data_IF_949954803468
#
_entry.id   IF_949954803468
#
_cell.length_a   1.000
_cell.length_b   1.000
_cell.length_c   1.000
_cell.angle_alpha   90.00
_cell.angle_beta   90.00
_cell.angle_gamma   90.00
#
_symmetry.space_group_name_H-M   'P 1'
#
loop_
_entity.id
_entity.type
_entity.pdbx_description
1 polymer ?
#
# COMPACT_ATOMS: atom_id res chain seq x y z
N UNK A 1 -25.07 -1.31 21.18
CA UNK A 1 -25.62 -3.15 21.80
C UNK A 1 -23.97 -3.38 22.01
N UNK A 2 -23.44 -3.12 23.17
CA UNK A 2 -21.91 -3.63 23.38
C UNK A 2 -22.11 -5.22 23.22
N UNK A 3 -21.11 -5.24 22.13
CA UNK A 3 -20.86 -6.60 22.09
C UNK A 3 -19.99 -7.28 23.19
N UNK A 4 -20.36 -8.23 24.64
CA UNK A 4 -19.24 -8.64 25.33
C UNK A 4 -17.86 -9.68 24.07
N UNK A 5 -16.84 -9.15 24.30
CA UNK A 5 -15.75 -10.12 23.58
C UNK A 5 -16.09 -11.65 24.62
N UNK A 6 -17.16 -12.40 24.19
CA UNK A 6 -17.30 -13.39 24.81
C UNK A 6 -16.21 -14.31 23.73
N UNK A 7 -15.16 -15.15 24.00
CA UNK A 7 -14.51 -16.55 23.59
C UNK A 7 -15.04 -17.20 21.96
N UNK A 8 -15.90 -16.98 21.30
CA UNK A 8 -16.80 -17.86 20.58
C UNK A 8 -16.10 -17.32 19.00
N UNK A 9 -15.66 -16.61 18.53
CA UNK A 9 -15.42 -16.16 16.98
C UNK A 9 -13.74 -15.69 16.84
N UNK A 10 -12.92 -17.05 17.63
CA UNK A 10 -11.88 -16.72 17.29
C UNK A 10 -11.51 -17.84 16.09
N UNK A 11 -11.72 -17.21 14.82
CA UNK A 11 -11.58 -17.93 13.72
C UNK A 11 -10.03 -18.62 13.83
N UNK A 12 -9.85 -19.67 13.16
CA UNK A 12 -8.26 -20.32 13.14
C UNK A 12 -7.45 -19.65 12.39
N UNK A 13 -7.57 -18.69 11.48
CA UNK A 13 -6.78 -18.15 10.74
C UNK A 13 -6.94 -16.30 10.43
N UNK A 14 -5.94 -15.87 11.43
CA UNK A 14 -6.78 -14.67 11.71
C UNK A 14 -5.76 -13.57 11.00
N UNK A 15 -5.28 -14.18 9.78
CA UNK A 15 -5.09 -13.50 8.93
C UNK A 15 -5.55 -12.50 7.73
N UNK A 16 -5.12 -11.68 6.69
CA UNK A 16 -5.95 -11.11 5.69
C UNK A 16 -6.93 -10.49 6.40
N UNK A 17 -6.50 -9.39 7.12
CA UNK A 17 -7.95 -8.77 7.68
C UNK A 17 -7.68 -7.35 8.43
N UNK A 18 -8.10 -6.39 8.20
CA UNK A 18 -8.14 -5.37 8.82
C UNK A 18 -9.32 -4.78 10.21
N UNK A 19 -8.68 -4.34 11.12
CA UNK A 19 -9.37 -4.60 12.67
C UNK A 19 -9.40 -2.89 12.88
N UNK A 20 -10.33 -2.72 12.12
CA UNK A 20 -10.62 -0.69 12.85
C UNK A 20 -11.27 -1.09 14.47
N UNK A 21 -10.77 0.38 15.13
CA UNK A 21 -10.76 0.23 16.48
C UNK A 21 -11.21 1.78 16.95
N UNK A 22 -11.44 2.03 18.44
CA UNK A 22 -11.30 3.48 18.63
C UNK A 22 -10.94 3.19 20.39
N UNK A 23 -10.25 4.45 20.63
CA UNK A 23 -10.21 4.42 22.06
C UNK A 23 -10.84 5.91 22.68
N UNK A 24 -12.02 5.86 23.12
CA UNK A 24 -12.74 6.96 23.10
C UNK A 24 -11.52 8.39 24.31
N UNK A 25 -11.55 7.46 25.03
CA UNK A 25 -10.76 7.89 26.31
C UNK A 25 -9.49 8.88 25.82
N UNK A 26 -9.11 8.72 24.50
CA UNK A 26 -8.11 9.50 23.65
C UNK A 26 -7.99 10.08 22.60
N UNK A 27 -9.24 9.91 22.22
CA UNK A 27 -9.85 10.21 20.56
C UNK A 27 -8.92 10.07 19.84
N UNK A 28 -8.29 8.73 20.16
CA UNK A 28 -8.10 8.07 18.77
C UNK A 28 -8.78 7.16 18.17
N UNK A 29 -8.42 6.95 17.08
CA UNK A 29 -8.79 6.10 15.74
C UNK A 29 -7.80 5.30 15.33
N UNK A 30 -8.29 3.78 15.33
CA UNK A 30 -6.85 3.45 14.28
C UNK A 30 -7.46 1.99 13.62
N UNK A 31 -6.71 1.03 13.17
CA UNK A 31 -6.79 -0.06 12.29
C UNK A 31 -5.60 -0.88 12.61
N UNK A 32 -5.46 -2.48 13.11
CA UNK A 32 -4.46 -3.17 12.94
C UNK A 32 -4.67 -3.80 11.77
N UNK A 33 -3.50 -4.19 10.96
CA UNK A 33 -3.87 -5.46 9.78
C UNK A 33 -2.81 -6.15 10.14
N UNK A 34 -3.32 -7.49 9.44
CA UNK A 34 -2.44 -8.48 9.78
C UNK A 34 -2.73 -9.31 8.25
N UNK A 35 -1.57 -9.42 7.25
CA UNK A 35 -1.60 -10.06 6.33
C UNK A 35 -0.56 -11.16 6.33
N UNK A 36 -1.02 -12.50 5.30
CA UNK A 36 -0.38 -13.61 5.31
C UNK A 36 -0.31 -13.92 4.22
N UNK A 37 -1.53 -14.92 4.23
CA UNK A 37 -1.63 -15.39 2.87
C UNK A 37 -1.59 -14.82 1.09
N UNK A 38 -2.47 -13.96 1.11
CA UNK A 38 -2.07 -12.78 0.33
C UNK A 38 -1.13 -12.00 0.12
N UNK A 39 -0.04 -11.47 1.52
CA UNK A 39 1.36 -11.11 0.94
C UNK A 39 2.00 -11.96 0.50
N UNK A 40 1.94 -13.22 0.85
CA UNK A 40 3.13 -14.63 0.64
C UNK A 40 2.86 -14.56 -1.04
N UNK A 41 1.42 -15.16 -1.47
CA UNK A 41 1.12 -14.64 -2.78
C UNK A 41 1.55 -13.75 -3.78
N UNK A 42 1.44 -12.40 -3.50
CA UNK A 42 2.13 -11.33 -3.97
C UNK A 42 3.76 -11.39 -3.99
N UNK A 43 3.94 -12.02 -2.64
CA UNK A 43 6.11 -12.13 -3.27
C UNK A 43 5.88 -13.09 -3.81
N UNK A 44 5.52 -14.02 -3.55
CA UNK A 44 6.24 -15.80 -4.63
C UNK A 44 6.02 -15.25 -5.95
N UNK A 45 4.93 -14.64 -6.37
CA UNK A 45 5.04 -14.81 -7.71
C UNK A 45 5.97 -13.89 -8.73
N UNK A 46 7.04 -13.50 -7.81
CA UNK A 46 7.67 -12.58 -8.42
C UNK A 46 9.43 -13.24 -7.78
N UNK A 47 9.46 -13.78 -7.03
CA UNK A 47 10.73 -14.66 -6.43
C UNK A 47 11.46 -13.07 -6.06
N UNK A 48 10.74 -12.30 -5.42
CA UNK A 48 11.90 -10.96 -5.28
C UNK A 48 13.01 -11.52 -3.87
N UNK A 49 14.23 -11.04 -4.16
CA UNK A 49 15.01 -10.89 -2.99
C UNK A 49 14.35 -10.41 -1.78
N UNK A 50 15.05 -10.80 -0.27
CA UNK A 50 14.27 -11.11 0.91
C UNK A 50 13.97 -9.57 1.25
N UNK A 51 14.78 -8.63 0.89
CA UNK A 51 14.85 -7.10 1.06
C UNK A 51 13.79 -6.65 0.52
N UNK A 52 13.68 -6.73 -0.78
CA UNK A 52 12.43 -6.57 -1.39
C UNK A 52 11.60 -6.84 -1.68
N UNK A 53 10.67 -8.19 -0.73
CA UNK A 53 10.04 -8.71 -0.64
C UNK A 53 9.46 -8.10 0.76
N UNK A 54 10.52 -7.45 1.83
CA UNK A 54 10.39 -6.81 3.40
C UNK A 54 9.83 -5.63 3.04
N UNK A 55 10.24 -4.56 1.74
CA UNK A 55 9.85 -3.75 1.44
C UNK A 55 8.48 -3.55 0.88
N UNK A 56 8.10 -4.47 -0.01
CA UNK A 56 6.97 -4.72 -0.59
C UNK A 56 6.06 -5.31 0.74
N UNK A 57 6.12 -6.34 1.26
CA UNK A 57 4.85 -6.46 2.61
C UNK A 57 4.94 -4.66 3.10
N UNK A 58 5.85 -3.64 3.46
CA UNK A 58 5.60 -2.84 4.38
C UNK A 58 4.61 -2.11 3.19
N UNK A 59 4.79 -1.85 2.19
CA UNK A 59 3.95 -0.86 1.40
C UNK A 59 2.25 -1.48 0.98
N UNK A 60 2.40 -2.96 1.35
CA UNK A 60 1.37 -3.59 1.21
C UNK A 60 0.44 -3.32 2.20
N UNK A 61 1.25 -3.47 3.54
CA UNK A 61 0.45 -3.06 4.97
C UNK A 61 0.17 -1.50 5.29
N UNK A 62 0.76 -0.83 4.61
CA UNK A 62 0.24 0.82 4.29
C UNK A 62 -0.68 0.80 3.97
N UNK A 63 -0.92 0.63 2.64
CA UNK A 63 -1.80 0.86 1.45
C UNK A 63 -3.32 0.49 1.78
N UNK A 64 -3.20 -0.51 2.70
CA UNK A 64 -4.06 -1.60 3.16
C UNK A 64 -4.89 -0.90 4.93
N UNK A 65 -4.19 -0.18 5.46
CA UNK A 65 -4.41 0.33 6.24
C UNK A 65 -5.11 1.72 6.57
N UNK A 66 -4.40 2.71 5.06
CA UNK A 66 -4.66 3.46 4.38
C UNK A 66 -6.12 3.52 3.59
N UNK A 67 -6.02 2.87 2.68
CA UNK A 67 -7.34 2.02 2.08
C UNK A 67 -8.17 2.00 2.54
N UNK A 68 -8.17 1.20 3.37
CA UNK A 68 -9.12 0.76 4.13
C UNK A 68 -10.01 1.57 5.17
N UNK A 69 -9.56 2.81 5.13
CA UNK A 69 -10.15 4.35 6.36
C UNK A 69 -10.68 5.03 5.49
N UNK A 70 -10.54 5.29 3.69
CA UNK A 70 -11.45 5.84 3.00
C UNK A 70 -12.37 5.33 3.12
N UNK A 71 -13.76 5.98 2.91
CA UNK A 71 -15.31 6.18 2.56
C UNK A 71 -15.11 5.75 1.53
N UNK A 72 -14.29 4.99 0.61
CA UNK A 72 -14.20 5.32 -1.44
C UNK A 72 -15.01 3.89 -1.79
N UNK A 73 -15.96 4.33 -3.05
CA UNK A 73 -16.40 3.13 -4.09
C UNK A 73 -15.07 3.21 -5.67
N UNK A 74 -13.35 2.88 -5.20
CA UNK A 74 -12.74 2.79 -6.16
C UNK A 74 -11.21 2.54 -5.55
N UNK A 75 -10.31 3.17 -6.05
CA UNK A 75 -9.06 2.56 -5.96
C UNK A 75 -8.38 3.75 -4.70
N UNK A 76 -7.39 2.86 -3.63
CA UNK A 76 -6.42 3.88 -3.35
C UNK A 76 -5.23 3.41 -3.94
N UNK A 77 -3.99 4.11 -3.98
CA UNK A 77 -2.99 3.39 -4.44
C UNK A 77 -1.80 4.67 -3.91
N UNK A 78 -0.76 3.31 -3.40
CA UNK A 78 0.45 3.93 -3.07
C UNK A 78 1.56 3.86 -4.00
N UNK A 79 2.10 4.74 -4.55
CA UNK A 79 3.06 4.77 -5.54
C UNK A 79 4.42 5.70 -4.82
N UNK A 80 5.58 4.73 -4.90
CA UNK A 80 7.45 5.10 -5.06
C UNK A 80 7.60 5.14 -6.38
N UNK A 81 8.45 6.45 -6.24
CA UNK A 81 9.48 6.88 -7.52
C UNK A 81 10.60 7.50 -7.37
N UNK A 82 11.41 7.00 -6.88
CA UNK A 82 13.43 7.35 -6.21
C UNK A 82 14.56 6.40 -6.94
N UNK A 83 15.97 7.10 -6.59
CA UNK A 83 17.05 7.10 -7.12
C UNK A 83 17.16 5.68 -6.58
N UNK A 84 16.98 5.09 -5.40
CA UNK A 84 17.33 3.69 -4.77
C UNK A 84 17.17 2.71 -5.30
N UNK A 85 17.86 1.12 -5.05
CA UNK A 85 18.06 0.20 -5.75
C UNK A 85 16.49 0.08 -6.15
N UNK A 86 15.91 0.23 -5.24
CA UNK A 86 13.94 0.01 -5.60
C UNK A 86 13.42 1.04 -6.29
N UNK A 87 13.60 1.31 -7.60
CA UNK A 87 13.47 2.64 -8.49
C UNK A 87 11.64 2.99 -8.34
N UNK A 88 11.21 1.84 -8.55
CA UNK A 88 9.85 1.80 -8.23
C UNK A 88 9.18 1.01 -7.83
N UNK A 89 7.93 1.26 -6.55
CA UNK A 89 6.92 0.51 -6.26
C UNK A 89 5.62 0.88 -6.05
N UNK A 90 4.67 -0.05 -6.38
CA UNK A 90 3.45 0.68 -6.85
C UNK A 90 2.64 -0.90 -6.03
N UNK A 91 1.67 -0.38 -5.44
CA UNK A 91 0.62 -1.11 -4.39
C UNK A 91 -1.20 -0.61 -4.89
N UNK A 92 -1.75 -1.06 -5.39
CA UNK A 92 -3.31 -0.54 -5.28
C UNK A 92 -4.04 -1.66 -4.76
N UNK A 93 -4.81 -0.47 -3.72
CA UNK A 93 -5.81 -1.34 -2.73
C UNK A 93 -7.23 -0.81 -3.37
N UNK A 94 -7.90 -1.81 -3.89
CA UNK A 94 -9.29 -1.81 -4.49
C UNK A 94 -10.69 -2.09 -3.71
N UNK A 95 -11.74 -1.13 -3.42
CA UNK A 95 -12.46 -1.34 -1.89
C UNK A 95 -13.17 -2.33 -2.63
N UNK A 96 -13.85 -3.41 -1.89
CA UNK A 96 -13.42 -3.12 -0.46
C UNK A 96 -12.55 -3.70 -0.03
N UNK A 97 -11.86 -4.94 -0.93
CA UNK A 97 -11.40 -6.09 0.01
C UNK A 97 -9.46 -5.98 -1.35
N UNK A 98 -10.12 -6.08 -2.26
CA UNK A 98 -8.24 -5.90 -3.06
C UNK A 98 -7.63 -5.50 -3.05
N UNK A 99 -6.39 -6.03 -3.00
CA UNK A 99 -5.10 -5.69 -3.30
C UNK A 99 -3.85 -6.06 -4.32
N UNK A 100 -2.94 -5.14 -4.70
CA UNK A 100 -2.04 -5.69 -5.70
C UNK A 100 -1.02 -4.86 -5.57
N UNK A 101 0.33 -5.75 -5.28
CA UNK A 101 1.60 -5.18 -5.88
C UNK A 101 2.31 -5.46 -6.84
N UNK A 102 3.25 -4.28 -7.29
CA UNK A 102 4.62 -4.80 -7.75
C UNK A 102 5.85 -4.26 -7.40
N UNK A 103 6.75 -4.50 -7.26
CA UNK A 103 7.90 -3.67 -7.80
C UNK A 103 8.88 -3.65 -8.59
N UNK A 104 9.58 -2.83 -9.11
CA UNK A 104 11.00 -2.78 -10.16
C UNK A 104 12.24 -2.25 -9.18
N UNK A 105 13.30 -2.99 -9.21
CA UNK A 105 14.55 -3.03 -8.59
C UNK A 105 15.90 -3.32 -9.23
N UNK A 106 16.94 -2.65 -9.16
CA UNK A 106 18.36 -3.64 -9.80
C UNK A 106 18.99 -4.35 -8.83
N UNK A 107 18.81 -5.24 -8.96
CA UNK A 107 19.60 -6.73 -8.45
C UNK A 107 20.78 -6.35 -8.26
N UNK A 108 21.73 -5.69 -9.23
CA UNK A 108 23.32 -5.42 -9.03
C UNK A 108 23.33 -4.19 -8.18
N UNK A 109 22.39 -3.61 -7.22
CA UNK A 109 22.45 -2.71 -6.70
C UNK A 109 22.09 -2.94 -4.94
N UNK A 110 21.53 -3.63 -4.64
CA UNK A 110 21.00 -4.59 -3.27
C UNK A 110 22.03 -5.19 -2.04
N UNK A 111 23.09 -5.30 -2.84
CA UNK A 111 24.33 -5.79 -1.57
C UNK A 111 24.57 -4.50 -1.00
N UNK A 112 24.76 -4.94 0.69
CA UNK A 112 24.72 -4.41 1.43
C UNK A 112 23.86 -3.10 2.49
N UNK A 113 23.03 -3.01 1.37
CA UNK A 113 21.45 -2.69 1.51
C UNK A 113 20.98 -2.78 3.10
N UNK A 114 21.07 -1.82 4.35
CA UNK A 114 20.29 -2.01 5.19
C UNK A 114 19.13 -1.01 5.37
N UNK A 115 18.05 -1.95 5.80
CA UNK A 115 16.88 -1.32 6.13
C UNK A 115 16.32 -1.01 4.94
N UNK A 116 15.03 -1.04 4.76
CA UNK A 116 14.05 -0.35 3.34
C UNK A 116 14.06 0.82 3.14
N UNK A 117 14.18 1.80 4.38
CA UNK A 117 14.80 3.38 3.55
C UNK A 117 15.24 3.36 2.70
N UNK A 118 16.65 2.63 2.77
CA UNK A 118 17.76 2.59 1.46
C UNK A 118 17.90 1.90 0.36
N UNK A 119 16.56 1.06 0.43
CA UNK A 119 16.10 0.78 -0.45
C UNK A 119 15.45 1.64 -1.23
N UNK A 120 14.56 2.40 -0.62
CA UNK A 120 14.19 3.21 -1.66
C UNK A 120 15.07 4.65 -2.04
N UNK A 121 16.22 5.16 -1.27
CA UNK A 121 16.97 5.99 -1.35
C UNK A 121 16.21 7.28 -0.84
N UNK A 122 15.99 8.53 -2.50
CA UNK A 122 15.64 9.31 -2.61
C UNK A 122 14.80 9.95 -3.60
N UNK A 123 13.53 10.58 -3.26
CA UNK A 123 12.29 10.31 -4.08
C UNK A 123 10.94 11.44 -3.75
N UNK A 124 10.22 10.23 -4.46
CA UNK A 124 8.61 10.48 -3.61
C UNK A 124 7.60 9.30 -3.46
N UNK A 125 6.51 9.58 -2.58
CA UNK A 125 5.91 8.97 -2.48
C UNK A 125 4.95 9.31 -2.15
N UNK A 126 3.82 8.84 -3.66
CA UNK A 126 2.65 9.48 -3.78
C UNK A 126 1.54 8.71 -3.31
N UNK A 127 0.11 8.90 -3.05
CA UNK A 127 -0.92 8.82 -2.27
C UNK A 127 -1.69 8.81 -3.30
N UNK A 128 -2.67 7.76 -3.93
CA UNK A 128 -4.05 8.36 -5.09
C UNK A 128 -4.69 8.00 -4.59
N UNK A 129 -6.15 9.10 -4.65
CA UNK A 129 -7.52 8.13 -4.18
C UNK A 129 -8.38 8.44 -6.05
N UNK A 130 -8.83 7.62 -6.54
CA UNK A 130 -9.29 7.55 -8.17
C UNK A 130 -10.84 6.76 -7.73
N UNK A 131 -12.08 7.56 -7.64
CA UNK A 131 -13.34 6.88 -7.46
C UNK A 131 -13.92 7.40 -8.78
N UNK A 132 -13.33 6.46 -9.97
CA UNK A 132 -14.05 6.43 -11.41
C UNK A 132 -13.64 7.51 -12.06
N UNK A 133 -14.54 7.35 -12.99
CA UNK A 133 -14.20 8.31 -14.29
C UNK A 133 -15.03 10.15 -13.65
N UNK A 134 -16.30 9.92 -12.95
CA UNK A 134 -16.92 11.07 -12.73
C UNK A 134 -16.45 11.60 -11.62
N UNK A 135 -15.05 11.53 -10.93
CA UNK A 135 -15.05 11.70 -9.87
C UNK A 135 -13.41 12.66 -9.93
N UNK A 136 -12.98 13.64 -9.48
CA UNK A 136 -11.45 13.84 -9.83
C UNK A 136 -10.76 13.68 -9.25
N UNK A 137 -9.39 12.96 -9.82
CA UNK A 137 -7.98 12.03 -9.10
C UNK A 137 -7.58 13.07 -7.82
N UNK A 138 -7.79 12.31 -6.16
CA UNK A 138 -6.94 13.11 -5.83
C UNK A 138 -5.67 12.34 -5.85
N UNK A 139 -4.40 13.46 -5.25
CA UNK A 139 -3.21 12.49 -5.19
C UNK A 139 -2.42 13.78 -4.38
N UNK A 140 -1.90 13.32 -3.40
CA UNK A 140 -1.05 13.86 -2.66
C UNK A 140 0.35 12.99 -2.59
N UNK A 141 1.20 14.06 -2.50
CA UNK A 141 2.96 13.47 -2.72
C UNK A 141 3.64 13.98 -1.20
N UNK A 142 4.44 13.13 -0.82
CA UNK A 142 5.48 13.63 0.35
C UNK A 142 6.84 13.23 0.01
N UNK A 143 8.22 13.84 -0.04
CA UNK A 143 9.55 13.21 -0.12
C UNK A 143 9.69 12.31 0.26
N UNK A 144 11.04 11.61 -0.48
CA UNK A 144 11.25 10.32 0.70
C UNK A 144 12.92 10.73 0.13
N UNK A 145 13.28 10.60 2.08
CA UNK A 145 14.75 11.17 2.31
C UNK A 145 15.47 10.16 2.77
N UNK A 146 15.98 9.08 2.43
CA UNK A 146 16.34 7.37 2.77
C UNK A 146 15.98 7.05 4.14
N UNK A 147 14.54 7.62 4.68
CA UNK A 147 13.38 7.01 5.86
C UNK A 147 13.31 6.36 5.04
N UNK A 148 12.29 5.88 6.14
CA UNK A 148 11.36 4.56 6.46
C UNK A 148 9.93 4.47 5.55
N UNK A 149 9.18 3.43 5.01
CA UNK A 149 7.65 4.60 5.28
C UNK A 149 6.87 4.63 5.62
N UNK A 150 7.15 4.68 7.19
CA UNK A 150 6.70 4.91 8.10
C UNK A 150 6.86 6.27 8.29
N UNK A 151 8.09 6.77 7.73
CA UNK A 151 8.48 8.27 8.04
C UNK A 151 7.72 8.94 6.72
N UNK A 152 8.31 8.67 5.74
CA UNK A 152 7.27 9.04 4.81
C UNK A 152 5.63 9.35 5.30
N UNK A 153 4.99 8.23 5.60
CA UNK A 153 3.78 8.22 6.15
C UNK A 153 3.52 9.54 7.42
N UNK A 154 4.39 9.51 8.05
CA UNK A 154 3.89 10.42 8.99
C UNK A 154 4.59 11.73 8.38
N UNK A 155 5.47 12.11 7.73
CA UNK A 155 5.39 13.05 7.02
C UNK A 155 4.02 13.80 6.42
N UNK A 156 3.79 12.57 5.34
CA UNK A 156 2.65 12.81 4.74
C UNK A 156 1.57 13.18 5.63
N UNK A 157 0.71 12.44 6.51
CA UNK A 157 -0.11 13.36 7.29
C UNK A 157 0.05 14.35 7.96
N UNK A 158 1.61 14.73 8.47
CA UNK A 158 2.16 16.00 8.98
C UNK A 158 1.80 16.80 8.53
N UNK A 159 2.14 16.97 6.71
CA UNK A 159 2.16 18.56 5.75
C UNK A 159 0.76 18.65 5.29
N UNK A 160 0.09 17.54 4.56
CA UNK A 160 -0.86 17.22 3.71
C UNK A 160 -2.10 17.08 4.30
N UNK A 161 -1.94 16.28 5.08
CA UNK A 161 -3.73 15.97 6.02
C UNK A 161 -3.72 16.65 7.29
N UNK A 162 -2.89 17.68 7.91
CA UNK A 162 -2.52 17.86 9.22
C UNK A 162 -3.31 17.33 10.51
N UNK A 163 -3.12 15.93 10.33
CA UNK A 163 -3.74 14.46 11.60
C UNK A 163 -2.43 13.88 11.76
N UNK A 164 -2.48 14.39 13.30
CA UNK A 164 -1.43 13.85 14.49
C UNK A 164 -1.38 11.70 14.01
N UNK A 165 -1.04 11.52 13.46
CA UNK A 165 -0.65 9.65 13.00
C UNK A 165 0.61 9.09 13.15
N UNK A 166 0.29 8.23 13.79
CA UNK A 166 1.25 7.42 13.91
C UNK A 166 1.22 5.90 12.99
N UNK A 167 2.12 5.56 12.51
CA UNK A 167 1.81 4.01 11.68
C UNK A 167 3.32 3.60 12.27
N UNK A 168 3.22 2.03 12.85
CA UNK A 168 4.44 0.63 12.80
C UNK A 168 3.49 -0.30 11.82
N UNK A 169 4.42 -0.80 10.87
CA UNK A 169 4.38 -2.03 10.13
C UNK A 169 5.78 -2.76 10.12
N UNK A 170 5.65 -4.01 10.22
CA UNK A 170 6.67 -4.97 10.17
C UNK A 170 6.45 -6.14 9.31
N UNK A 171 7.50 -6.62 8.93
CA UNK A 171 7.37 -7.51 7.93
C UNK A 171 8.29 -8.76 8.10
N UNK A 172 8.02 -10.23 7.80
CA UNK A 172 8.95 -11.07 8.29
C UNK A 172 9.12 -12.37 7.37
N UNK A 173 9.78 -13.19 7.12
CA UNK A 173 9.76 -14.63 7.00
C UNK A 173 9.08 -15.36 8.12
N UNK A 174 8.29 -16.12 7.80
CA UNK A 174 7.86 -16.92 8.84
C UNK A 174 8.10 -18.64 8.43
N UNK A 175 9.11 -19.59 9.29
CA UNK A 175 9.80 -20.56 9.01
C UNK A 175 8.89 -21.42 10.18
N UNK A 176 7.94 -22.23 10.10
CA UNK A 176 7.66 -23.16 10.98
C UNK A 176 7.85 -24.42 10.32
N UNK A 177 8.44 -25.04 11.70
CA UNK A 177 8.85 -26.18 11.61
C UNK A 177 8.29 -27.45 10.70
N UNK A 178 8.23 -27.79 9.52
CA UNK A 178 8.18 -28.51 8.80
C UNK A 178 6.59 -28.07 7.60
N UNK A 179 6.86 -26.54 7.60
CA UNK A 179 5.81 -25.71 6.99
C UNK A 179 6.54 -24.83 5.80
N UNK A 180 5.77 -25.14 4.96
CA UNK A 180 7.00 -23.84 3.73
C UNK A 180 6.76 -22.65 4.13
N UNK A 181 8.29 -22.18 3.73
CA UNK A 181 8.75 -20.95 3.49
C UNK A 181 7.24 -19.59 3.53
N UNK A 182 7.12 -19.10 3.94
CA UNK A 182 5.74 -17.94 3.71
C UNK A 182 5.99 -16.15 4.38
N UNK A 183 5.93 -15.71 3.63
CA UNK A 183 5.80 -14.18 4.27
C UNK A 183 4.29 -13.73 5.09
N UNK A 184 4.81 -13.04 5.93
CA UNK A 184 3.54 -12.24 7.08
C UNK A 184 3.85 -10.49 7.03
N UNK A 185 2.72 -10.04 7.19
CA UNK A 185 3.14 -8.80 7.47
C UNK A 185 2.39 -8.07 8.25
N UNK A 186 2.23 -7.24 9.11
CA UNK A 186 1.74 -6.73 10.04
C UNK A 186 1.71 -5.24 9.98
N UNK A 187 0.50 -4.52 10.92
CA UNK A 187 0.68 -2.93 11.00
C UNK A 187 -0.36 -2.25 11.61
N UNK A 188 0.07 -1.56 12.61
CA UNK A 188 -1.21 -0.45 13.28
C UNK A 188 -0.95 0.91 12.55
N UNK A 189 -1.89 1.76 12.97
CA UNK A 189 -1.93 3.03 12.43
C UNK A 189 -2.75 3.35 13.46
N UNK A 190 -2.55 4.47 13.72
CA UNK A 190 -3.50 5.24 14.84
C UNK A 190 -3.34 6.93 14.34
N UNK A 191 -4.77 7.46 14.62
CA UNK A 191 -4.95 8.87 14.07
C UNK A 191 -5.74 9.48 15.20
N UNK A 192 -4.92 10.97 15.74
CA UNK A 192 -5.78 11.53 16.52
C UNK A 192 -6.98 12.65 16.12
N UNK A 193 -8.22 12.13 16.50
CA UNK A 193 -9.13 12.38 15.81
C UNK A 193 -9.84 13.08 16.73
N UNK A 194 -10.01 14.69 17.67
CA UNK A 194 -10.41 14.92 18.75
C UNK A 194 -11.71 16.02 18.17
N UNK A 195 -12.92 15.66 18.87
CA UNK A 195 -13.92 16.66 18.43
C UNK A 195 -13.50 18.32 18.57
N UNK A 196 -13.06 18.44 19.46
CA UNK A 196 -12.69 19.90 19.52
C UNK A 196 -11.24 20.22 18.89
N UNK A 197 -11.17 21.05 17.68
CA UNK A 197 -10.39 20.81 16.47
C UNK A 197 -8.77 21.61 16.89
N UNK A 198 -9.25 22.21 18.11
CA UNK A 198 -7.88 23.39 18.26
C UNK A 198 -6.76 22.20 19.11
N UNK A 199 -7.73 21.24 19.80
CA UNK A 199 -6.53 19.65 20.06
C UNK A 199 -5.91 19.55 19.15
N UNK A 200 -5.86 19.39 18.02
CA UNK A 200 -5.52 18.85 16.76
C UNK A 200 -4.43 19.74 16.24
N UNK A 201 -4.13 20.96 16.69
CA UNK A 201 -2.83 21.67 16.18
C UNK A 201 -1.66 21.31 16.40
N UNK A 202 -1.00 20.95 15.36
CA UNK A 202 0.79 20.75 15.44
C UNK A 202 1.20 21.53 15.11
N UNK A 203 2.32 21.67 16.02
CA UNK A 203 3.67 22.89 15.74
C UNK A 203 3.89 23.16 14.30
N UNK A 204 3.97 24.25 13.54
CA UNK A 204 3.96 24.28 12.04
C UNK A 204 5.62 24.22 12.09
N UNK A 205 5.28 23.30 10.89
CA UNK A 205 6.82 22.88 10.65
C UNK A 205 7.80 24.11 10.24
N UNK A 206 9.21 23.93 10.19
CA UNK A 206 9.90 25.16 10.01
C UNK A 206 9.75 25.19 8.52
N UNK A 207 9.44 26.78 7.72
CA UNK A 207 9.31 26.82 6.38
C UNK A 207 10.26 26.81 5.48
N UNK A 208 11.74 26.78 6.16
CA UNK A 208 12.93 26.54 5.85
C UNK A 208 13.72 27.42 5.70
N UNK A 209 13.06 28.84 5.87
CA UNK A 209 13.77 30.10 5.71
C UNK A 209 14.47 30.62 7.01
N UNK A 210 13.81 29.91 8.22
CA UNK A 210 14.01 30.57 9.55
C UNK A 210 15.58 30.70 9.70
N UNK A 211 16.35 31.52 10.28
CA UNK A 211 17.66 31.66 10.54
C UNK A 211 18.47 30.77 11.80
N UNK A 212 19.20 30.32 11.20
CA UNK A 212 20.05 28.87 12.18
C UNK A 212 20.11 29.73 13.42
N UNK A 213 20.01 28.70 14.54
CA UNK A 213 19.63 28.76 15.51
C UNK A 213 18.56 29.59 15.99
N UNK A 214 17.27 29.76 15.87
CA UNK A 214 16.07 30.12 16.16
C UNK A 214 14.74 28.97 16.31
N UNK A 215 14.77 28.37 17.84
CA UNK A 215 14.21 27.42 18.37
C UNK A 215 12.26 28.54 18.34
N UNK A 216 12.07 27.50 17.62
CA UNK A 216 10.41 27.95 17.71
C UNK A 216 9.95 27.11 18.72
N UNK A 217 9.06 28.40 19.65
CA UNK A 217 8.29 27.15 20.71
C UNK A 217 7.72 26.03 20.10
N UNK A 218 8.12 25.35 21.00
CA UNK A 218 7.25 23.57 20.32
C UNK A 218 5.64 23.81 20.80
N UNK A 219 4.70 23.74 20.01
CA UNK A 219 3.79 23.64 20.48
C UNK A 219 3.14 22.45 21.87
N UNK A 220 2.62 22.71 22.73
CA UNK A 220 2.59 21.76 23.56
C UNK A 220 1.40 20.59 22.53
N UNK A 221 1.77 19.19 22.57
CA UNK A 221 1.02 18.22 21.92
C UNK A 221 -0.03 17.94 23.08
N UNK A 222 -1.19 17.46 22.57
CA UNK A 222 -2.37 16.99 23.16
C UNK A 222 -1.63 15.82 24.27
N UNK A 223 -2.00 16.13 25.74
CA UNK A 223 -1.66 14.77 26.39
C UNK A 223 -1.90 13.65 26.37
N UNK A 224 -3.47 13.26 25.45
CA UNK A 224 -4.05 12.03 25.17
C UNK A 224 -3.58 11.19 24.02
N UNK A 225 -2.64 12.33 23.20
CA UNK A 225 -2.02 12.47 22.10
C UNK A 225 -0.57 11.55 22.22
N UNK A 226 0.18 12.36 22.87
CA UNK A 226 1.59 11.55 23.59
C UNK A 226 1.29 10.24 24.55
N UNK A 227 0.77 9.90 25.26
CA UNK A 227 0.34 8.63 25.65
C UNK A 227 -0.37 7.86 24.52
N UNK A 228 -1.03 8.05 23.81
CA UNK A 228 -1.23 7.16 22.90
C UNK A 228 -0.07 6.56 21.63
N UNK A 229 0.82 7.82 21.59
CA UNK A 229 1.80 7.49 20.67
C UNK A 229 3.41 6.55 21.75
N UNK A 230 2.94 7.25 22.68
CA UNK A 230 4.20 6.50 23.62
C UNK A 230 3.31 5.11 23.92
N UNK A 231 2.31 4.48 23.83
CA UNK A 231 1.68 3.53 23.94
C UNK A 231 2.42 2.66 22.47
N UNK A 232 1.97 3.29 21.53
CA UNK A 232 2.17 2.43 20.00
C UNK A 232 3.53 2.42 19.89
N UNK A 233 4.14 3.15 20.48
CA UNK A 233 5.98 3.35 20.19
C UNK A 233 6.61 1.71 21.43
N UNK A 234 5.74 1.67 22.24
CA UNK A 234 6.10 0.05 22.61
C UNK A 234 6.00 -1.06 21.91
N UNK A 235 4.85 -1.15 20.41
CA UNK A 235 4.66 -2.51 20.05
C UNK A 235 6.14 -2.55 19.45
N UNK A 236 6.45 -3.80 19.66
CA UNK A 236 7.41 -5.02 18.72
C UNK A 236 6.86 -5.13 17.46
N UNK A 237 8.02 -5.49 16.40
CA UNK A 237 7.88 -5.59 15.36
C UNK A 237 7.60 -7.51 15.33
N UNK A 238 7.65 -8.37 16.23
CA UNK A 238 7.16 -9.42 16.44
C UNK A 238 5.89 -9.89 16.90
N UNK A 239 5.58 -8.86 17.32
CA UNK A 239 3.79 -8.94 18.40
C UNK A 239 3.00 -8.06 16.79
N UNK A 240 3.31 -7.36 15.93
CA UNK A 240 2.52 -7.15 14.80
C UNK A 240 2.62 -8.39 13.64
N UNK A 241 3.76 -9.36 13.57
CA UNK A 241 3.53 -10.66 12.88
C UNK A 241 3.50 -11.94 13.16
N UNK A 242 3.40 -12.19 14.52
CA UNK A 242 2.69 -13.11 15.50
C UNK A 242 1.86 -13.93 14.98
N UNK A 243 1.70 -14.89 14.60
CA UNK A 243 0.86 -15.38 14.44
C UNK A 243 -0.28 -16.29 15.55
N UNK A 244 0.31 -15.94 16.59
CA UNK A 244 -0.33 -16.19 17.93
C UNK A 244 -1.06 -15.39 18.38
N UNK A 245 -0.54 -14.50 18.17
CA UNK A 245 -1.16 -13.00 18.59
C UNK A 245 -2.11 -12.48 17.79
N UNK A 246 -3.12 -12.19 18.62
CA UNK A 246 -4.35 -11.71 17.96
C UNK A 246 -4.54 -10.13 18.16
N UNK A 247 -5.20 -9.60 16.77
CA UNK A 247 -5.14 -7.84 16.81
C UNK A 247 -5.57 -7.85 18.02
N UNK A 248 -6.79 -8.45 18.08
CA UNK A 248 -7.90 -8.03 19.51
C UNK A 248 -7.15 -8.17 20.69
N UNK A 249 -6.07 -8.82 21.13
CA UNK A 249 -5.33 -9.05 22.15
C UNK A 249 -4.50 -8.29 22.19
N UNK A 250 -3.79 -8.09 20.84
CA UNK A 250 -2.42 -6.95 21.02
C UNK A 250 -3.20 -5.51 21.23
N UNK A 251 -4.02 -5.25 20.65
CA UNK A 251 -5.12 -3.99 21.29
C UNK A 251 -4.93 -4.22 22.87
N UNK A 252 -5.77 -4.85 23.07
CA UNK A 252 -6.12 -4.93 24.78
C UNK A 252 -4.41 -4.86 25.58
N UNK A 253 -3.28 -5.30 25.05
CA UNK A 253 -2.07 -5.66 25.68
C UNK A 253 -1.71 -3.59 25.97
N UNK A 254 -2.06 -3.51 24.37
CA UNK A 254 -1.66 -1.85 24.48
C UNK A 254 -2.18 -0.64 25.69
N UNK A 255 -3.58 -0.84 25.23
CA UNK A 255 -4.68 -0.09 25.87
C UNK A 255 -5.65 -0.51 27.15
N UNK A 256 -4.62 -1.66 27.96
CA UNK A 256 -5.49 -2.19 28.81
C UNK A 256 -6.06 -1.21 29.75
N UNK A 257 -5.49 -0.19 30.47
CA UNK A 257 -6.27 0.83 31.20
C UNK A 257 -7.20 1.91 30.45
N UNK A 258 -7.73 1.99 28.77
CA UNK A 258 -8.75 2.41 28.43
C UNK A 258 -9.66 1.77 27.84
N UNK A 259 -11.01 2.56 27.23
CA UNK A 259 -11.69 1.51 27.13
C UNK A 259 -11.46 1.43 25.51
N UNK A 260 -11.43 0.20 24.95
CA UNK A 260 -11.15 -0.18 23.57
C UNK A 260 -13.05 -0.62 23.01
N UNK A 261 -12.80 0.10 21.91
CA UNK A 261 -14.12 -0.52 20.92
C UNK A 261 -13.37 -0.89 19.75
N UNK A 262 -13.82 -2.03 19.30
CA UNK A 262 -13.04 -2.76 18.18
C UNK A 262 -14.67 -2.44 17.58
N UNK A 263 -13.88 -3.18 16.20
CA UNK A 263 -15.11 -2.66 15.16
C UNK A 263 -15.20 -4.08 14.33
N UNK A 264 -16.22 -4.29 13.26
CA UNK A 264 -16.12 -5.57 12.29
C UNK A 264 -15.11 -5.27 11.28
N UNK A 265 -13.85 -6.73 11.80
CA UNK A 265 -12.98 -6.80 10.73
C UNK A 265 -13.22 -6.85 8.92
N UNK A 266 -12.85 -6.43 8.32
CA UNK A 266 -12.67 -6.41 6.82
C UNK A 266 -11.49 -7.50 6.34
N UNK A 267 -12.22 -8.38 5.20
CA UNK A 267 -11.24 -9.24 4.86
C UNK A 267 -10.32 -8.58 3.91
N UNK A 268 -9.31 -8.84 3.39
CA UNK A 268 -8.01 -8.18 2.67
C UNK A 268 -7.87 -9.49 1.56
N UNK A 269 -7.87 -9.31 0.24
CA UNK A 269 -7.37 -10.37 -0.57
C UNK A 269 -6.59 -9.93 -1.85
N UNK A 270 -5.09 -10.58 -2.14
CA UNK A 270 -4.76 -10.44 -3.53
C UNK A 270 -5.58 -10.74 -4.47
N UNK A 271 -5.78 -9.82 -5.37
CA UNK A 271 -6.37 -9.82 -6.41
C UNK A 271 -5.87 -8.95 -8.21
N UNK A 272 -5.69 -9.91 -8.76
CA UNK A 272 -5.37 -8.65 -9.68
C UNK A 272 -6.00 -8.80 -10.93
N UNK A 273 -6.25 -7.64 -12.37
CA UNK A 273 -7.32 -7.32 -12.91
C UNK A 273 -6.88 -7.58 -14.20
N UNK A 274 -5.60 -8.32 -14.33
CA UNK A 274 -5.01 -8.80 -15.81
C UNK A 274 -5.98 -9.53 -16.59
N UNK A 275 -6.44 -9.52 -17.63
CA UNK A 275 -7.28 -10.47 -18.48
C UNK A 275 -6.51 -10.28 -20.00
N UNK A 276 -6.91 -12.17 -20.45
CA UNK A 276 -6.70 -11.76 -22.26
C UNK A 276 -6.95 -10.26 -22.97
N UNK A 277 -8.62 -9.98 -22.66
CA UNK A 277 -8.81 -8.65 -23.37
C UNK A 277 -8.60 -7.81 -22.86
N UNK A 278 -8.21 -7.15 -21.57
CA UNK A 278 -7.47 -5.96 -21.31
C UNK A 278 -5.74 -5.60 -21.75
N UNK A 279 -5.12 -7.16 -22.21
CA UNK A 279 -4.12 -7.20 -22.74
C UNK A 279 -4.35 -6.57 -23.96
N UNK A 280 -5.43 -7.25 -24.57
CA UNK A 280 -5.63 -7.49 -26.04
C UNK A 280 -5.77 -5.33 -26.31
N UNK A 281 -6.68 -5.00 -25.16
CA UNK A 281 -7.27 -3.41 -25.50
C UNK A 281 -6.01 -2.39 -25.00
N UNK A 282 -5.00 -2.92 -24.44
CA UNK A 282 -3.63 -2.46 -24.50
C UNK A 282 -2.57 -2.27 -25.85
N UNK A 283 -2.84 -3.80 -26.40
CA UNK A 283 -1.67 -3.72 -27.37
C UNK A 283 -2.54 -3.04 -28.64
N UNK A 284 -3.71 -2.79 -28.93
CA UNK A 284 -4.31 -2.15 -29.49
C UNK A 284 -4.09 -0.54 -29.74
N UNK A 285 -3.31 -0.19 -28.96
CA UNK A 285 -2.85 1.33 -28.65
C UNK A 285 -2.15 1.58 -28.81
N UNK A 286 -0.97 0.64 -29.51
CA UNK A 286 0.20 0.52 -29.90
C UNK A 286 0.24 1.02 -31.51
N UNK A 287 1.10 1.70 -31.93
CA UNK A 287 1.06 1.71 -33.28
C UNK A 287 1.88 0.54 -33.90
N UNK A 288 1.17 0.32 -35.41
CA UNK A 288 1.46 -1.59 -36.16
C UNK A 288 2.98 -1.34 -35.93
N UNK A 289 3.51 -0.17 -36.16
CA UNK A 289 5.45 -0.15 -36.28
C UNK A 289 5.63 -0.62 -34.44
N UNK A 290 5.27 -0.12 -33.61
CA UNK A 290 5.41 -0.72 -32.00
C UNK A 290 5.19 -1.91 -32.10
N UNK A 291 3.96 -2.59 -32.80
CA UNK A 291 3.31 -4.14 -32.32
C UNK A 291 3.92 -4.74 -33.24
N UNK A 292 5.04 -4.61 -33.98
CA UNK A 292 5.85 -5.55 -34.97
C UNK A 292 7.08 -5.67 -34.43
N UNK A 293 7.64 -4.87 -33.45
CA UNK A 293 9.11 -4.60 -32.73
C UNK A 293 8.90 -5.34 -31.53
N UNK A 294 7.62 -5.60 -31.31
CA UNK A 294 7.17 -6.43 -29.75
C UNK A 294 7.06 -7.72 -30.22
N UNK A 295 7.35 -8.44 -31.30
CA UNK A 295 6.73 -9.88 -31.73
C UNK A 295 7.96 -10.25 -31.56
N UNK A 296 8.41 -11.51 -31.18
CA UNK A 296 9.40 -12.63 -30.87
C UNK A 296 9.38 -13.46 -32.17
N UNK A 297 10.70 -13.70 -32.44
CA UNK A 297 11.25 -14.31 -33.85
C UNK A 297 10.39 -15.41 -34.33
N UNK A 298 9.71 -16.22 -33.34
CA UNK A 298 8.24 -17.06 -33.93
C UNK A 298 7.17 -15.93 -34.18
N UNK A 299 7.13 -14.60 -34.42
CA UNK A 299 6.02 -13.79 -34.54
C UNK A 299 4.87 -13.67 -33.64
N UNK A 300 5.18 -14.41 -32.49
CA UNK A 300 4.10 -13.98 -31.68
C UNK A 300 4.55 -13.32 -30.89
N UNK A 301 3.45 -12.57 -29.91
CA UNK A 301 3.43 -11.28 -28.98
C UNK A 301 3.01 -12.25 -27.48
N UNK A 302 3.98 -12.00 -26.47
CA UNK A 302 4.21 -12.38 -25.24
C UNK A 302 4.57 -10.90 -24.70
N UNK A 303 3.24 -10.74 -23.44
CA UNK A 303 2.98 -10.09 -21.99
C UNK A 303 2.84 -10.27 -21.16
N UNK A 304 4.13 -10.28 -20.15
CA UNK A 304 3.72 -10.62 -18.88
C UNK A 304 3.13 -9.44 -18.06
N UNK A 305 2.03 -9.69 -17.18
CA UNK A 305 1.71 -8.73 -16.40
C UNK A 305 2.87 -8.27 -15.00
N UNK A 306 2.84 -7.16 -14.99
CA UNK A 306 3.85 -7.15 -13.91
C UNK A 306 3.17 -7.15 -12.21
N UNK A 307 2.10 -7.00 -12.52
CA UNK A 307 1.61 -7.35 -11.10
C UNK A 307 1.42 -8.87 -10.27
N UNK A 308 1.17 -9.57 -11.12
CA UNK A 308 1.07 -11.39 -11.18
C UNK A 308 1.36 -11.95 -11.69
N UNK A 309 2.20 -11.67 -12.31
CA UNK A 309 3.29 -12.33 -13.13
C UNK A 309 2.80 -13.53 -14.24
N UNK A 310 1.14 -12.97 -14.81
CA UNK A 310 0.75 -14.03 -15.40
C UNK A 310 0.95 -13.30 -16.86
N UNK A 311 1.57 -14.68 -17.72
CA UNK A 311 2.23 -14.13 -19.14
C UNK A 311 0.73 -14.71 -20.27
N UNK A 312 0.55 -13.56 -21.02
CA UNK A 312 -0.58 -13.58 -22.21
C UNK A 312 0.06 -13.87 -23.02
N UNK A 313 0.49 -15.12 -23.80
CA UNK A 313 0.88 -15.16 -25.79
C UNK A 313 -0.25 -15.16 -26.77
N UNK A 314 0.01 -14.46 -27.42
CA UNK A 314 -0.86 -13.98 -28.40
C UNK A 314 -0.07 -14.75 -30.37
N UNK A 315 -0.72 -15.31 -30.47
CA UNK A 315 -0.68 -16.37 -31.78
C UNK A 315 0.08 -14.92 -33.37
N UNK A 316 0.75 -15.21 -34.22
CA UNK A 316 0.97 -14.73 -35.39
C UNK A 316 -0.40 -14.37 -35.53
N UNK A 317 -1.50 -15.27 -35.72
CA UNK A 317 -2.91 -14.63 -36.71
C UNK A 317 -3.62 -13.96 -35.59
N UNK A 318 -3.86 -14.26 -34.39
CA UNK A 318 -3.96 -12.62 -33.38
C UNK A 318 -3.27 -11.89 -33.55
N UNK A 319 -2.02 -11.80 -33.53
CA UNK A 319 -1.16 -9.84 -33.54
C UNK A 319 -1.58 -9.81 -35.18
N UNK A 320 -1.73 -10.22 -36.13
CA UNK A 320 -2.41 -9.89 -37.72
C UNK A 320 -3.60 -9.41 -37.29
N UNK A 321 -4.54 -10.05 -36.76
CA UNK A 321 -5.98 -9.77 -37.18
C UNK A 321 -6.12 -8.41 -36.13
N UNK A 322 -5.42 -7.98 -35.21
CA UNK A 322 -5.13 -6.59 -34.57
C UNK A 322 -4.68 -5.71 -35.52
N UNK A 323 -3.85 -5.83 -36.37
CA UNK A 323 -3.56 -5.01 -37.31
C UNK A 323 -4.02 -4.67 -38.44
N UNK A 324 -4.97 -5.52 -38.65
CA UNK A 324 -6.12 -6.09 -39.77
C UNK A 324 -7.28 -5.22 -39.31
N UNK A 325 -7.36 -5.19 -38.45
CA UNK A 325 -8.83 -3.91 -37.63
C UNK A 325 -8.78 -2.58 -37.83
N UNK A 326 -7.00 -2.45 -36.99
CA UNK A 326 -6.71 -1.13 -37.20
C UNK A 326 -6.80 -0.24 -38.24
N UNK A 327 -6.21 -0.81 -39.81
CA UNK A 327 -6.65 -0.35 -41.16
C UNK A 327 -7.74 0.03 -41.31
N UNK A 328 -8.96 -1.03 -41.45
CA UNK A 328 -10.49 -0.49 -40.98
C UNK A 328 -11.04 0.48 -40.35
N UNK A 329 -10.72 0.54 -39.24
CA UNK A 329 -10.83 1.49 -38.41
C UNK A 329 -10.50 2.93 -38.93
N UNK A 330 -9.35 2.91 -39.38
CA UNK A 330 -8.35 3.88 -40.08
C UNK A 330 -9.29 4.62 -41.31
N UNK A 331 -9.24 3.71 -41.98
CA UNK A 331 -10.66 4.13 -43.14
C UNK A 331 -11.49 4.66 -43.03
N UNK A 332 -12.20 4.49 -41.85
CA UNK A 332 -13.54 4.92 -41.52
C UNK A 332 -13.59 6.19 -40.75
N UNK A 333 -12.30 6.43 -40.23
CA UNK A 333 -12.27 7.49 -39.73
C UNK A 333 -11.48 8.62 -40.64
N UNK A 334 -10.99 8.62 -41.80
CA UNK A 334 -10.36 9.55 -42.66
C UNK A 334 -11.84 9.36 -43.43
N UNK A 335 -12.78 9.09 -43.52
CA UNK A 335 -14.16 8.80 -44.67
C UNK A 335 -14.98 9.80 -43.54
N UNK A 336 -14.71 10.58 -42.86
CA UNK A 336 -15.22 11.39 -42.32
C UNK A 336 -15.84 13.02 -43.03
N UNK A 337 -17.23 13.17 -43.20
CA UNK A 337 -17.71 14.07 -44.40
C UNK A 337 -17.16 15.03 -45.08
N UNK A 338 -16.79 15.44 -45.93
CA UNK A 338 -16.11 16.72 -46.75
C UNK A 338 -17.67 17.63 -47.12
N UNK A 339 -17.47 18.44 -45.75
CA UNK A 339 -18.58 19.46 -46.17
C UNK A 339 -17.54 20.94 -46.06
#
# INVERSE_FOLDING_TARGET
MMTDISSSSLREDGDDRVLPFQIEALDVRGRVVRLGPSIDRVIERHAYPPAVSKLLGEAVALTVLLGSSLKIDGRFQLQTRSDGPVGMLVVDFEAPDRVRACARFDESRLYDVRGTGALLGHGHMALTIDQGPEMSRYQGVVALDGGSLEDAAHAYFRQSEQIPTKVRLAVAETLAPGAAHSWRAGGLLVQFLPEAPDRMRMPDLDPGDAPAGLEMPEGEEDDAWVEAQSLVGTVEDHELIDPTLEPERLLIRLFNERDIRVFESRAVREACRCSRERVLGMLKSFSPEERRDMRADDGSIEVTCDFCSTRYAFSVEEATAIDAEDEEDGETRQAGPAA
#
